data_IF_385920028705
#
_entry.id   IF_385920028705
#
_cell.length_a   1.000
_cell.length_b   1.000
_cell.length_c   1.000
_cell.angle_alpha   90.00
_cell.angle_beta   90.00
_cell.angle_gamma   90.00
#
_symmetry.space_group_name_H-M   'P 1'
#
loop_
_entity.id
_entity.type
_entity.pdbx_description
1 polymer ?
#
# COMPACT_ATOMS: atom_id res chain seq x y z
N UNK A 1 8.72 -19.89 -33.46
CA UNK A 1 9.03 -19.85 -32.60
C UNK A 1 8.19 -20.55 -31.52
N UNK A 2 8.08 -21.92 -30.75
CA UNK A 2 6.77 -21.93 -30.12
C UNK A 2 6.63 -21.62 -28.68
N UNK A 3 5.59 -21.27 -27.96
CA UNK A 3 4.99 -20.72 -26.97
C UNK A 3 4.68 -21.82 -25.93
N UNK A 4 5.24 -21.69 -24.99
CA UNK A 4 4.70 -22.48 -24.13
C UNK A 4 3.44 -22.37 -22.88
N UNK A 5 1.96 -22.79 -23.12
CA UNK A 5 1.12 -22.27 -22.76
C UNK A 5 1.12 -23.21 -20.98
N UNK A 6 0.40 -22.82 -19.98
CA UNK A 6 0.00 -23.14 -18.75
C UNK A 6 -0.67 -24.48 -19.18
N UNK A 7 -0.21 -25.62 -18.12
CA UNK A 7 -0.95 -26.76 -18.01
C UNK A 7 -1.98 -27.19 -17.55
N UNK A 8 -2.94 -25.85 -16.69
CA UNK A 8 -3.92 -25.78 -16.09
C UNK A 8 -4.35 -24.27 -16.28
N UNK A 9 -5.32 -24.39 -16.80
CA UNK A 9 -6.59 -23.03 -16.79
C UNK A 9 -6.49 -22.38 -15.50
N UNK A 10 -6.49 -20.82 -15.58
CA UNK A 10 -6.08 -20.28 -14.34
C UNK A 10 -7.24 -19.82 -13.79
N UNK A 11 -7.57 -19.10 -12.86
CA UNK A 11 -8.76 -18.52 -12.21
C UNK A 11 -9.41 -17.21 -12.48
N UNK A 12 -10.84 -17.10 -12.29
CA UNK A 12 -11.65 -15.86 -12.73
C UNK A 12 -10.17 -14.71 -12.36
N UNK A 13 -10.71 -14.23 -13.46
CA UNK A 13 -9.85 -12.88 -13.76
C UNK A 13 -8.69 -12.64 -13.56
N UNK A 14 -7.82 -13.57 -13.66
CA UNK A 14 -6.82 -13.79 -14.02
C UNK A 14 -6.26 -13.11 -15.33
N UNK A 15 -5.12 -12.84 -15.97
CA UNK A 15 -4.44 -12.19 -17.07
C UNK A 15 -3.55 -13.45 -17.53
N UNK A 16 -3.16 -13.56 -19.04
CA UNK A 16 -2.51 -14.80 -19.47
C UNK A 16 -1.04 -13.56 -19.86
N UNK A 17 -0.10 -13.67 -19.58
CA UNK A 17 1.49 -12.95 -19.47
C UNK A 17 2.57 -13.83 -20.40
N UNK A 18 3.31 -13.56 -20.65
CA UNK A 18 5.20 -13.80 -20.92
C UNK A 18 5.60 -13.43 -20.46
N UNK A 19 7.20 -14.31 -20.50
CA UNK A 19 8.29 -14.12 -19.58
C UNK A 19 8.97 -13.19 -20.75
N UNK A 20 8.43 -13.31 -22.05
CA UNK A 20 9.83 -12.67 -22.73
C UNK A 20 10.79 -13.93 -23.59
N UNK A 21 10.41 -15.22 -23.13
CA UNK A 21 11.63 -16.23 -23.30
C UNK A 21 10.30 -17.38 -24.15
N UNK A 22 9.28 -17.31 -24.36
CA UNK A 22 8.25 -18.17 -24.86
C UNK A 22 7.35 -18.78 -23.71
N UNK A 23 7.32 -18.41 -22.41
CA UNK A 23 6.36 -19.21 -21.58
C UNK A 23 5.66 -17.89 -21.30
N UNK A 24 4.11 -19.11 -21.27
CA UNK A 24 3.13 -18.15 -20.68
C UNK A 24 2.38 -18.60 -19.59
N UNK A 25 2.11 -17.83 -18.45
CA UNK A 25 1.43 -17.51 -17.29
C UNK A 25 0.14 -17.45 -16.89
N UNK A 26 -0.42 -17.66 -16.28
CA UNK A 26 -1.65 -16.67 -15.27
C UNK A 26 -1.10 -15.99 -14.37
N UNK A 27 -1.38 -14.59 -14.41
CA UNK A 27 -1.13 -14.12 -13.10
C UNK A 27 -2.28 -12.97 -12.55
N UNK A 28 -2.37 -12.52 -11.26
CA UNK A 28 -3.49 -12.04 -11.16
C UNK A 28 -3.73 -10.37 -11.34
N UNK A 29 -4.91 -9.54 -11.74
CA UNK A 29 -4.58 -9.24 -12.40
C UNK A 29 -4.57 -7.46 -11.40
N UNK A 30 -3.45 -7.15 -11.20
CA UNK A 30 -3.59 -6.24 -9.78
C UNK A 30 -3.71 -5.09 -10.30
N UNK A 31 -4.31 -4.69 -11.46
CA UNK A 31 -4.75 -2.96 -11.64
C UNK A 31 -5.41 -2.34 -10.41
N UNK A 32 -4.83 -1.40 -9.87
CA UNK A 32 -5.27 -0.96 -8.98
C UNK A 32 -4.57 -1.26 -7.63
N UNK A 33 -5.48 -0.30 -6.58
CA UNK A 33 -5.22 -0.23 -4.95
C UNK A 33 -5.75 -1.69 -4.44
N UNK A 34 -5.27 -2.57 -3.65
CA UNK A 34 -5.74 -3.91 -3.46
C UNK A 34 -6.15 -2.98 -1.82
N UNK A 35 -7.31 -3.12 -1.58
CA UNK A 35 -8.08 -2.07 -0.25
C UNK A 35 -8.08 -3.89 0.61
N UNK A 36 -7.56 -3.75 1.72
CA UNK A 36 -7.73 -4.70 2.63
C UNK A 36 -9.01 -4.65 3.93
N UNK A 37 -9.57 -5.70 4.11
CA UNK A 37 -10.41 -5.05 5.09
C UNK A 37 -10.16 -4.13 6.14
N UNK A 38 -10.87 -3.64 7.16
CA UNK A 38 -11.11 -2.32 8.01
C UNK A 38 -10.42 -2.90 9.17
N UNK A 39 -8.89 -1.86 9.77
CA UNK A 39 -7.51 -2.58 10.82
C UNK A 39 -8.56 -1.67 11.52
N UNK A 40 -8.11 -2.03 12.63
CA UNK A 40 -8.93 -1.05 13.91
C UNK A 40 -7.43 -1.18 15.00
N UNK A 41 -5.81 -1.39 14.64
CA UNK A 41 -4.85 -1.83 15.69
C UNK A 41 -3.76 -1.92 14.89
N UNK A 42 -3.07 -1.94 15.23
CA UNK A 42 -0.91 -1.78 14.40
C UNK A 42 -0.91 -2.49 12.89
N UNK A 43 -1.12 -2.08 12.33
CA UNK A 43 -0.90 -3.25 10.98
C UNK A 43 0.28 -2.66 10.17
N UNK A 44 0.96 -3.57 9.60
CA UNK A 44 2.08 -3.27 8.42
C UNK A 44 1.70 -3.40 7.20
N UNK A 45 1.62 -2.27 6.03
CA UNK A 45 1.01 -2.21 4.47
C UNK A 45 1.97 -3.44 3.43
N UNK A 46 1.71 -3.89 2.96
CA UNK A 46 2.28 -4.30 1.57
C UNK A 46 2.38 -3.32 0.46
N UNK A 47 3.07 -3.37 -0.22
CA UNK A 47 3.02 -2.47 -1.41
C UNK A 47 1.79 -2.35 -2.20
N UNK A 48 1.05 -1.43 -1.97
CA UNK A 48 0.35 -1.53 -3.22
C UNK A 48 -1.27 -1.81 -2.66
N UNK A 49 -1.56 -2.00 -1.20
CA UNK A 49 -2.67 -2.05 -0.35
C UNK A 49 -2.89 -0.58 -0.04
N UNK A 50 -4.43 -0.57 0.41
CA UNK A 50 -5.35 0.38 0.60
C UNK A 50 -5.67 -0.02 2.28
N UNK A 51 -6.07 0.75 3.37
CA UNK A 51 -6.17 0.50 4.14
C UNK A 51 -7.53 1.44 4.99
N UNK A 52 -8.32 0.85 5.48
CA UNK A 52 -9.42 1.44 5.57
C UNK A 52 -8.79 1.26 7.54
N UNK A 53 -8.98 2.56 7.94
CA UNK A 53 -8.07 2.51 9.33
C UNK A 53 -9.10 3.17 10.31
N UNK A 54 -9.46 2.21 10.82
CA UNK A 54 -10.68 2.82 12.27
C UNK A 54 -9.86 3.25 13.99
N UNK A 55 -9.86 4.33 13.92
CA UNK A 55 -9.29 4.81 15.30
C UNK A 55 -10.21 5.05 16.27
N UNK A 56 -11.40 5.06 15.78
CA UNK A 56 -12.32 4.98 16.91
C UNK A 56 -12.11 4.29 18.47
N UNK A 57 -11.89 3.01 18.43
CA UNK A 57 -10.95 2.68 19.40
C UNK A 57 -9.52 3.01 19.86
N UNK A 58 -8.80 3.83 19.59
CA UNK A 58 -7.70 4.80 20.26
C UNK A 58 -6.56 4.94 18.57
N UNK A 59 -5.98 5.69 19.13
CA UNK A 59 -4.86 5.83 18.43
C UNK A 59 -3.95 4.35 18.01
N UNK A 60 -3.40 4.36 16.97
CA UNK A 60 -2.31 3.23 16.25
C UNK A 60 -1.77 3.46 15.11
N UNK A 61 -0.84 2.86 14.84
CA UNK A 61 0.05 2.86 13.72
C UNK A 61 0.28 1.98 12.57
N UNK A 62 0.31 2.60 11.30
CA UNK A 62 0.22 2.17 10.05
C UNK A 62 1.23 1.83 9.67
N UNK A 63 2.43 1.18 9.69
CA UNK A 63 3.21 0.93 9.42
C UNK A 63 3.57 0.74 7.80
N UNK A 64 4.59 1.17 6.70
CA UNK A 64 4.83 0.98 5.73
C UNK A 64 5.95 0.01 5.53
N UNK A 65 6.18 -0.53 4.40
CA UNK A 65 6.67 -1.61 4.02
C UNK A 65 8.26 -1.55 3.99
N UNK A 66 8.70 -2.84 4.35
CA UNK A 66 10.32 -2.68 4.79
C UNK A 66 10.89 -2.73 2.95
N UNK A 67 11.80 -2.07 2.79
CA UNK A 67 12.87 -2.20 2.05
C UNK A 67 11.92 -1.78 0.45
N UNK A 68 11.31 -0.82 0.80
CA UNK A 68 10.25 -0.62 -0.62
C UNK A 68 11.40 -0.49 -1.77
N UNK A 69 10.59 -0.19 -3.48
CA UNK A 69 11.15 0.30 -4.67
C UNK A 69 10.96 1.49 -4.95
N UNK A 70 10.96 2.07 -6.00
CA UNK A 70 10.55 3.23 -6.37
C UNK A 70 9.25 2.65 -7.62
N UNK A 71 8.15 3.68 -7.34
CA UNK A 71 6.69 3.32 -7.55
C UNK A 71 5.76 2.62 -6.22
N UNK A 72 6.56 2.16 -5.18
CA UNK A 72 5.69 1.92 -4.28
C UNK A 72 4.67 2.18 -3.31
N UNK A 73 3.53 1.75 -3.51
CA UNK A 73 2.15 2.93 -3.00
C UNK A 73 1.58 2.16 -1.92
N UNK A 74 1.53 3.13 -1.10
CA UNK A 74 0.42 2.62 0.23
C UNK A 74 -0.65 3.23 0.58
N UNK A 75 -2.04 3.28 0.28
CA UNK A 75 -3.04 4.34 0.51
C UNK A 75 -3.64 3.96 1.55
N UNK A 76 -4.12 4.96 2.39
CA UNK A 76 -5.15 4.97 3.60
C UNK A 76 -6.14 6.33 3.51
N UNK A 77 -7.49 5.55 4.31
CA UNK A 77 -8.74 6.53 4.70
C UNK A 77 -9.54 6.32 6.36
N UNK A 78 -9.53 7.44 6.79
CA UNK A 78 -10.09 7.14 8.04
C UNK A 78 -11.48 7.05 8.03
N UNK A 79 -11.48 5.37 8.36
CA UNK A 79 -13.02 4.67 8.11
C UNK A 79 -13.95 5.54 8.93
N UNK A 80 -13.62 5.93 10.47
CA UNK A 80 -14.35 6.45 11.57
C UNK A 80 -14.98 7.44 11.78
N UNK A 81 -14.13 8.39 10.49
CA UNK A 81 -13.86 9.83 11.11
C UNK A 81 -13.34 10.46 12.54
N UNK A 82 -12.67 9.58 12.88
CA UNK A 82 -11.94 9.89 14.13
C UNK A 82 -10.35 9.91 14.38
N UNK A 83 -9.69 10.82 13.22
CA UNK A 83 -8.57 10.65 13.23
C UNK A 83 -7.92 12.21 13.94
N UNK A 84 -9.14 12.97 14.29
CA UNK A 84 -8.72 14.53 14.95
C UNK A 84 -8.72 14.14 16.06
N UNK A 85 -9.42 12.99 16.65
CA UNK A 85 -9.28 12.72 17.97
C UNK A 85 -8.20 11.54 18.50
N UNK A 86 -7.97 10.84 17.73
CA UNK A 86 -7.21 9.25 18.02
C UNK A 86 -6.72 9.61 16.71
N UNK A 87 -5.32 10.24 16.24
CA UNK A 87 -4.37 9.89 15.45
C UNK A 87 -3.79 8.93 15.06
N UNK A 88 -3.85 8.88 13.25
CA UNK A 88 -3.06 7.49 12.76
C UNK A 88 -1.95 7.86 12.76
N UNK A 89 -0.98 7.53 12.82
CA UNK A 89 0.56 7.59 12.60
C UNK A 89 0.88 6.61 11.44
N UNK A 90 1.47 7.12 10.46
CA UNK A 90 2.29 6.82 9.37
C UNK A 90 3.78 5.83 10.13
N UNK A 91 3.97 4.72 9.95
CA UNK A 91 5.47 4.30 10.57
C UNK A 91 6.43 4.28 9.63
N UNK A 92 7.73 4.97 9.75
CA UNK A 92 8.60 4.94 8.35
C UNK A 92 8.71 3.63 7.90
N UNK A 93 9.18 3.00 8.85
CA UNK A 93 10.05 1.45 8.61
C UNK A 93 11.34 1.72 8.33
N UNK A 94 12.07 2.71 8.68
CA UNK A 94 13.40 2.91 8.68
C UNK A 94 13.71 3.81 7.12
N UNK A 95 12.74 4.27 6.72
CA UNK A 95 12.48 4.84 5.38
C UNK A 95 12.71 6.40 6.24
N UNK A 96 12.43 7.17 4.83
CA UNK A 96 12.06 8.72 5.30
C UNK A 96 10.83 8.91 5.12
N UNK A 97 10.03 9.98 5.56
CA UNK A 97 8.92 10.04 4.35
C UNK A 97 8.82 12.07 4.68
N UNK A 98 8.27 12.55 3.60
CA UNK A 98 8.75 13.28 2.99
C UNK A 98 10.50 14.54 3.26
N UNK A 99 11.20 13.48 3.34
CA UNK A 99 12.54 14.03 3.28
C UNK A 99 12.78 13.72 4.78
N UNK A 100 12.16 13.07 5.62
CA UNK A 100 12.17 13.33 7.25
C UNK A 100 12.35 11.80 8.04
N UNK A 101 13.32 11.85 8.80
CA UNK A 101 13.27 10.64 9.14
C UNK A 101 12.47 10.42 10.79
N UNK A 102 11.01 10.80 10.49
CA UNK A 102 10.38 10.75 11.32
C UNK A 102 8.87 10.35 10.54
N UNK A 103 8.33 10.20 11.96
CA UNK A 103 7.13 9.04 11.31
C UNK A 103 5.63 10.40 11.02
N UNK A 104 4.91 9.46 10.28
CA UNK A 104 4.12 11.35 9.52
C UNK A 104 2.74 11.00 10.62
N UNK A 105 2.16 11.75 11.62
CA UNK A 105 1.00 11.82 12.27
C UNK A 105 -0.16 12.52 11.29
N UNK A 106 -1.42 12.20 11.42
CA UNK A 106 -2.66 12.02 10.48
C UNK A 106 -3.18 12.27 11.85
N UNK A 107 -3.96 14.04 11.32
CA UNK A 107 -4.74 13.82 12.68
C UNK A 107 -5.92 15.15 12.15
N UNK A 108 -6.68 14.98 10.95
CA UNK A 108 -7.56 15.56 10.24
C UNK A 108 -8.19 14.30 9.89
N UNK A 109 -9.89 15.05 10.28
CA UNK A 109 -11.15 13.94 10.16
C UNK A 109 -11.33 13.24 8.71
N UNK A 110 -11.53 12.34 8.34
CA UNK A 110 -12.04 12.44 7.38
C UNK A 110 -10.38 12.39 6.30
N UNK A 111 -8.91 12.66 6.78
CA UNK A 111 -8.38 12.18 5.63
C UNK A 111 -8.01 10.90 5.01
N UNK A 112 -7.69 11.42 3.73
CA UNK A 112 -7.77 9.99 2.77
C UNK A 112 -5.86 10.46 2.01
N UNK A 113 -4.88 9.53 2.14
CA UNK A 113 -3.56 10.14 1.45
C UNK A 113 -3.13 8.82 0.26
N UNK A 114 -2.41 8.89 -0.23
CA UNK A 114 -1.33 7.66 -1.23
C UNK A 114 -0.20 8.32 -0.76
N UNK A 115 0.41 7.18 0.13
CA UNK A 115 2.26 7.63 -0.12
C UNK A 115 2.53 6.51 -1.27
N UNK A 116 4.16 7.63 -2.04
CA UNK A 116 4.56 6.83 -2.85
C UNK A 116 6.16 6.66 -2.64
N UNK A 117 6.76 5.45 -3.04
CA UNK A 117 8.10 6.10 -2.78
C UNK A 117 9.09 6.05 -3.80
N UNK A 118 10.22 7.07 -3.39
CA UNK A 118 11.07 7.29 -4.60
C UNK A 118 12.09 6.94 -4.23
N UNK A 119 13.13 7.05 -3.45
CA UNK A 119 14.15 6.62 -2.97
C UNK A 119 14.55 6.80 -1.47
N UNK A 120 15.98 6.70 -1.26
CA UNK A 120 16.75 6.81 0.08
C UNK A 120 16.72 8.09 0.52
N UNK A 121 16.58 9.16 -0.16
CA UNK A 121 17.08 10.65 0.20
C UNK A 121 15.76 10.74 0.79
N UNK A 122 14.05 11.28 -0.25
CA UNK A 122 12.98 11.76 0.34
C UNK A 122 12.33 10.57 0.87
N UNK A 123 12.23 9.74 0.45
CA UNK A 123 11.70 8.27 1.36
C UNK A 123 10.27 8.05 0.15
N UNK A 124 8.97 8.24 1.29
CA UNK A 124 7.83 8.15 1.05
C UNK A 124 7.49 9.93 0.36
N UNK A 125 6.44 9.71 -0.12
CA UNK A 125 5.57 11.22 -0.25
C UNK A 125 4.53 11.04 -0.54
N UNK A 126 3.66 12.07 0.18
CA UNK A 126 2.39 12.50 -0.44
C UNK A 126 1.97 12.85 -1.97
N UNK A 127 1.57 11.80 -2.32
CA UNK A 127 1.03 12.02 -3.52
C UNK A 127 -0.54 12.65 -4.04
N UNK A 128 -1.22 12.85 -2.74
CA UNK A 128 -2.37 13.08 -2.84
C UNK A 128 -2.41 14.73 -0.85
N UNK A 129 -2.36 15.27 -1.80
CA UNK A 129 -2.76 16.24 -0.39
C UNK A 129 -4.25 16.82 -0.26
#
# INVERSE_FOLDING_TARGET
DALTFPAADGTADQILTTDGSGNLSFVDNSGGTDWQAVKTTTYTAAAGEGVFADTSGGAWTLTLPASPTIGDEVSFVDYAGTFDTNALTIGRNSENIQGAAADLTVSIERAANTLVYTDGTQGWLLKNK
#
